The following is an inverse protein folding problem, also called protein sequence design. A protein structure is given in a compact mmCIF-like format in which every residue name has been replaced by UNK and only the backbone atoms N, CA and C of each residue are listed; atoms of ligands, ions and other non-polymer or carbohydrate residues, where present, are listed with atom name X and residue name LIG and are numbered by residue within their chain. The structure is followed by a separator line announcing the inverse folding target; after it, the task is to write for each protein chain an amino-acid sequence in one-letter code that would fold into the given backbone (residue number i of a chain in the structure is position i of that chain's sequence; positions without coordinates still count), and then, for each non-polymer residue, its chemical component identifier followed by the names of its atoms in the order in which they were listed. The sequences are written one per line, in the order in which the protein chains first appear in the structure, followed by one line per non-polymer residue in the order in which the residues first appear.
data_IF_976308121206
#
_entry.id   IF_976308121206
#
_cell.length_a   1.000
_cell.length_b   1.000
_cell.length_c   1.000
_cell.angle_alpha   90.00
_cell.angle_beta   90.00
_cell.angle_gamma   90.00
#
_symmetry.space_group_name_H-M   'P 1'
#
loop_
_entity.id
_entity.type
_entity.pdbx_description
1 polymer ?
#
# COMPACT_ATOMS: atom_id res chain seq x y z
N UNK A 1 -6.74 3.96 8.62
CA UNK A 1 -7.84 2.87 8.35
C UNK A 1 -8.20 2.91 6.85
N UNK A 2 -9.30 1.59 6.61
CA UNK A 2 -10.22 1.69 5.32
C UNK A 2 -10.91 2.27 5.31
N UNK A 3 -11.89 2.84 6.34
CA UNK A 3 -13.18 3.49 6.07
C UNK A 3 -12.97 4.99 6.93
N UNK A 4 -13.47 6.00 6.60
CA UNK A 4 -13.93 7.32 7.77
C UNK A 4 -14.63 7.03 8.86
N UNK A 5 -15.11 5.92 9.19
CA UNK A 5 -15.68 4.98 10.45
C UNK A 5 -15.25 4.93 11.72
N UNK A 6 -13.96 5.32 11.41
CA UNK A 6 -12.47 4.53 11.92
C UNK A 6 -12.70 4.06 13.63
N UNK A 7 -13.81 4.02 14.17
CA UNK A 7 -14.21 3.50 15.77
C UNK A 7 -13.43 2.96 16.22
N UNK A 8 -12.91 1.80 15.39
CA UNK A 8 -11.35 0.83 16.52
C UNK A 8 -10.26 1.23 16.82
N UNK A 9 -9.87 2.55 15.72
CA UNK A 9 -8.33 2.92 15.47
C UNK A 9 -8.81 4.65 16.76
N UNK A 10 -9.84 5.06 16.86
CA UNK A 10 -10.42 6.05 17.82
C UNK A 10 -10.13 5.46 19.31
N UNK A 11 -10.81 4.18 19.32
CA UNK A 11 -11.20 3.60 20.62
C UNK A 11 -9.19 2.81 21.37
N UNK A 12 -8.09 2.47 20.19
CA UNK A 12 -7.25 2.24 20.18
C UNK A 12 -6.30 3.38 20.58
N UNK A 13 -6.14 4.72 20.32
CA UNK A 13 -5.34 5.73 20.21
C UNK A 13 -6.04 6.32 21.93
N UNK A 14 -7.61 6.31 22.63
CA UNK A 14 -7.92 6.18 23.27
C UNK A 14 -7.12 6.05 24.80
N UNK A 15 -7.13 4.98 24.51
CA UNK A 15 -6.57 4.11 25.41
C UNK A 15 -4.80 4.49 25.79
N UNK A 16 -3.98 4.77 24.51
CA UNK A 16 -2.90 5.90 24.53
C UNK A 16 -2.43 6.92 25.55
N UNK A 17 -3.99 7.38 25.16
CA UNK A 17 -3.62 9.24 25.56
C UNK A 17 -2.80 9.70 24.86
N UNK A 18 -2.66 9.80 23.55
CA UNK A 18 -1.80 10.57 22.29
C UNK A 18 -2.88 10.78 21.48
N UNK A 19 -2.74 12.42 21.01
CA UNK A 19 -3.16 13.27 20.09
C UNK A 19 -3.37 11.89 18.74
N UNK A 20 -4.67 12.18 17.83
CA UNK A 20 -5.12 10.73 17.04
C UNK A 20 -5.19 11.63 15.77
N UNK A 21 -4.87 11.10 14.33
CA UNK A 21 -5.27 11.80 13.11
C UNK A 21 -5.74 10.62 12.68
N UNK A 22 -6.96 10.63 11.86
CA UNK A 22 -7.11 9.00 10.78
C UNK A 22 -6.93 9.58 9.60
N UNK A 23 -6.80 8.70 9.17
CA UNK A 23 -6.70 8.45 7.21
C UNK A 23 -7.22 7.70 7.02
N UNK A 24 -7.38 7.84 5.69
CA UNK A 24 -8.21 6.93 5.08
C UNK A 24 -7.59 6.49 3.30
N UNK A 25 -6.82 6.12 3.50
CA UNK A 25 -6.24 5.80 2.09
C UNK A 25 -6.53 4.31 1.37
N UNK A 26 -7.47 3.44 2.26
CA UNK A 26 -7.75 2.19 1.66
C UNK A 26 -6.50 1.15 1.74
N UNK A 27 -5.94 0.47 1.32
CA UNK A 27 -4.46 0.05 0.99
C UNK A 27 -3.57 0.57 1.03
N UNK A 28 -3.16 1.77 0.61
CA UNK A 28 -2.25 3.11 0.57
C UNK A 28 -2.06 3.80 1.55
N UNK A 29 -2.79 3.50 3.01
CA UNK A 29 -2.86 4.02 4.55
C UNK A 29 -0.95 3.93 4.98
N UNK A 30 -0.73 2.76 5.00
CA UNK A 30 1.15 2.43 5.31
C UNK A 30 1.64 3.83 4.42
N UNK A 31 1.79 4.11 3.32
CA UNK A 31 2.38 4.98 2.54
C UNK A 31 2.07 6.58 2.99
N UNK A 32 0.67 6.80 3.32
CA UNK A 32 -0.16 8.23 3.60
C UNK A 32 0.15 8.13 4.86
N UNK A 33 -0.07 7.59 5.75
CA UNK A 33 0.57 7.74 7.42
C UNK A 33 2.37 8.04 7.65
N UNK A 34 2.86 7.34 6.65
CA UNK A 34 4.66 7.53 6.50
C UNK A 34 5.04 8.48 6.26
N UNK A 35 4.14 9.36 5.54
CA UNK A 35 4.61 10.46 4.34
C UNK A 35 4.12 11.64 5.12
N UNK A 36 2.93 11.30 5.90
CA UNK A 36 2.04 12.66 6.48
C UNK A 36 3.33 12.56 8.24
N UNK A 37 3.23 11.62 9.01
CA UNK A 37 4.56 11.86 9.74
C UNK A 37 5.74 12.37 9.88
N UNK A 38 6.12 12.04 8.23
CA UNK A 38 7.40 12.59 7.64
C UNK A 38 7.62 13.98 7.78
N UNK A 39 6.32 14.17 7.54
CA UNK A 39 5.66 16.29 6.95
C UNK A 39 5.70 16.87 8.72
N UNK A 40 4.77 16.16 9.05
CA UNK A 40 4.55 16.36 10.85
C UNK A 40 6.23 16.83 11.58
N UNK A 41 6.81 15.83 11.33
CA UNK A 41 8.03 15.93 12.03
C UNK A 41 9.07 17.10 11.46
N UNK A 42 9.47 17.38 9.91
CA UNK A 42 10.34 18.27 9.38
C UNK A 42 9.68 19.42 9.59
N UNK A 43 8.56 19.73 9.42
CA UNK A 43 7.72 20.38 9.92
C UNK A 43 7.79 21.33 11.23
N UNK A 44 8.06 20.38 12.78
CA UNK A 44 8.42 20.67 13.59
C UNK A 44 7.02 20.83 14.40
N UNK A 45 5.81 20.16 13.84
CA UNK A 45 4.72 20.02 14.56
C UNK A 45 4.78 19.09 15.75
N UNK A 46 5.02 18.06 15.30
CA UNK A 46 5.66 17.05 16.87
C UNK A 46 6.94 16.67 16.36
N UNK A 47 7.66 16.05 17.85
CA UNK A 47 8.97 15.55 17.69
C UNK A 47 9.13 14.32 17.30
N UNK A 48 8.14 13.49 17.49
CA UNK A 48 8.04 12.20 17.23
C UNK A 48 6.33 12.01 16.14
N UNK A 49 6.11 11.02 16.12
CA UNK A 49 5.05 10.45 15.16
C UNK A 49 5.09 9.22 14.95
N UNK A 50 4.60 8.63 14.90
CA UNK A 50 3.83 7.16 15.24
C UNK A 50 2.80 7.23 13.93
N UNK A 51 3.71 6.46 12.57
CA UNK A 51 2.54 6.03 11.46
C UNK A 51 2.60 4.62 11.91
N UNK A 52 1.11 4.35 11.41
CA UNK A 52 0.81 2.74 11.72
C UNK A 52 -0.28 2.37 10.96
N UNK A 53 -0.97 1.24 10.43
CA UNK A 53 -1.78 0.58 9.78
C UNK A 53 -1.91 -0.89 9.90
N UNK A 54 -2.98 -1.04 10.22
CA UNK A 54 -3.87 -2.79 10.37
C UNK A 54 -4.80 -2.80 9.02
N UNK A 55 -4.42 -4.21 8.99
CA UNK A 55 -5.82 -4.89 8.22
C UNK A 55 -6.41 -6.19 8.63
N UNK A 56 -7.67 -6.72 8.90
CA UNK A 56 -8.00 -7.46 9.49
C UNK A 56 -9.45 -8.35 8.33
N UNK A 57 -9.27 -9.53 8.06
CA UNK A 57 -10.13 -10.18 6.88
C UNK A 57 -11.47 -10.46 6.97
N UNK A 58 -11.38 -10.46 8.90
CA UNK A 58 -12.98 -10.71 9.28
C UNK A 58 -13.40 -8.79 9.93
N UNK A 59 -12.97 -7.73 9.58
CA UNK A 59 -13.15 -6.87 10.25
C UNK A 59 -13.74 -5.51 8.51
N UNK A 60 -13.36 -4.45 8.52
CA UNK A 60 -13.75 -3.45 7.38
C UNK A 60 -13.44 -3.93 6.35
N UNK A 61 -12.90 -4.61 5.78
CA UNK A 61 -12.57 -5.34 4.36
C UNK A 61 -13.19 -5.99 4.09
N UNK A 62 -13.83 -6.96 4.56
CA UNK A 62 -14.84 -7.77 4.19
C UNK A 62 -15.44 -7.49 3.43
N UNK A 63 -16.57 -6.73 3.72
CA UNK A 63 -17.07 -6.37 2.35
C UNK A 63 -16.60 -6.15 0.95
N UNK A 64 -15.28 -5.92 0.86
CA UNK A 64 -14.80 -5.52 -0.24
C UNK A 64 -13.80 -7.42 -1.01
N UNK A 65 -14.70 -8.03 -0.31
CA UNK A 65 -14.05 -9.50 -0.31
C UNK A 65 -14.93 -10.87 -0.87
N UNK A 66 -15.59 -10.11 -1.87
CA UNK A 66 -16.82 -11.33 -2.34
C UNK A 66 -15.94 -12.03 -3.65
N UNK A 67 -16.92 -13.60 -3.88
CA UNK A 67 -18.19 -14.06 -2.62
C UNK A 67 -17.16 -14.53 -1.20
N UNK A 68 -18.03 -14.41 -0.30
CA UNK A 68 -17.40 -14.61 1.30
C UNK A 68 -18.52 -16.08 1.68
N UNK A 69 -19.36 -15.34 1.40
CA UNK A 69 -20.44 -17.31 1.55
C UNK A 69 -20.62 -18.21 0.58
N UNK A 70 -20.93 -19.13 1.35
CA UNK A 70 -20.64 -20.63 0.33
C UNK A 70 -19.74 -21.33 -0.32
N UNK A 71 -18.06 -21.11 0.99
CA UNK A 71 -17.45 -21.51 0.35
C UNK A 71 -17.09 -21.24 -1.45
N UNK A 72 -17.34 -20.14 -1.69
CA UNK A 72 -17.59 -20.02 -3.32
C UNK A 72 -15.76 -19.78 -3.90
N UNK A 73 -15.44 -20.97 -4.88
CA UNK A 73 -14.43 -20.87 -5.81
C UNK A 73 -13.87 -18.87 -5.47
N UNK A 74 -12.98 -18.91 -4.96
CA UNK A 74 -12.62 -17.34 -5.35
C UNK A 74 -11.67 -16.75 -6.93
N UNK A 75 -11.63 -15.85 -8.01
CA UNK A 75 -11.70 -15.90 -8.81
C UNK A 75 -9.84 -15.88 -8.90
N UNK A 76 -9.14 -15.97 -10.37
CA UNK A 76 -7.88 -16.08 -9.85
C UNK A 76 -7.42 -14.40 -10.00
N UNK A 77 -7.96 -13.70 -10.02
CA UNK A 77 -7.71 -12.39 -10.20
C UNK A 77 -7.98 -11.67 -8.21
N UNK A 78 -8.80 -12.48 -7.96
CA UNK A 78 -8.78 -11.92 -6.33
C UNK A 78 -7.74 -12.35 -5.15
N UNK A 79 -7.70 -11.01 -4.66
CA UNK A 79 -6.42 -11.48 -3.40
C UNK A 79 -7.20 -10.84 -1.71
N UNK A 80 -6.27 -11.99 -1.33
CA UNK A 80 -6.52 -12.36 0.07
C UNK A 80 -6.21 -11.07 1.36
N UNK A 81 -7.13 -10.72 1.78
CA UNK A 81 -7.04 -9.57 2.96
C UNK A 81 -5.72 -10.23 3.54
N UNK A 82 -4.84 -9.45 4.28
CA UNK A 82 -3.84 -9.78 5.19
C UNK A 82 -4.39 -9.17 6.33
N UNK A 83 -4.11 -10.32 7.87
CA UNK A 83 -4.61 -9.69 9.33
C UNK A 83 -3.30 -9.63 9.61
N UNK A 84 -3.05 -8.27 9.36
CA UNK A 84 -1.18 -7.97 9.49
C UNK A 84 -1.43 -6.20 10.18
N UNK A 85 -0.35 -5.97 10.63
CA UNK A 85 -0.62 -4.85 11.27
C UNK A 85 1.25 -4.46 10.58
N UNK A 86 1.43 -2.89 10.90
CA UNK A 86 2.58 -2.25 11.27
C UNK A 86 2.56 -0.91 11.32
N UNK A 87 3.98 -0.82 12.21
CA UNK A 87 4.33 0.43 12.91
C UNK A 87 5.80 0.91 12.99
N UNK A 88 5.53 2.15 12.21
CA UNK A 88 7.17 3.34 12.83
C UNK A 88 7.03 4.61 12.99
N UNK A 89 8.16 4.46 13.96
CA UNK A 89 8.00 6.00 15.24
C UNK A 89 8.89 6.88 13.82
N UNK A 90 8.22 7.66 13.57
CA UNK A 90 9.40 8.97 12.41
C UNK A 90 9.77 10.00 13.57
N UNK A 91 11.20 10.63 13.53
CA UNK A 91 11.57 11.81 14.01
C UNK A 91 11.99 12.80 13.00
N UNK A 92 11.92 13.97 13.18
CA UNK A 92 12.98 14.69 12.35
C UNK A 92 14.59 14.82 12.27
N UNK A 93 15.04 14.58 13.62
CA UNK A 93 15.86 14.37 13.96
C UNK A 93 16.78 13.20 14.04
N UNK A 94 17.78 12.72 14.11
CA UNK A 94 18.36 11.62 14.66
C UNK A 94 19.77 11.00 13.84
N UNK A 95 20.77 10.23 14.34
CA UNK A 95 22.00 9.14 13.92
C UNK A 95 21.26 8.07 13.64
N UNK A 96 20.21 7.71 14.06
CA UNK A 96 20.06 6.26 14.03
C UNK A 96 18.36 6.15 13.25
N UNK A 97 18.27 4.89 12.07
CA UNK A 97 17.36 5.01 11.48
C UNK A 97 17.39 5.03 10.12
N UNK A 98 16.20 4.66 9.61
CA UNK A 98 16.44 4.73 7.73
C UNK A 98 15.46 6.11 7.45
N UNK A 99 16.20 6.82 7.23
CA UNK A 99 15.83 7.98 6.42
C UNK A 99 14.46 8.02 5.39
N UNK A 100 13.13 8.91 5.33
CA UNK A 100 12.93 9.16 4.87
C UNK A 100 13.05 10.64 3.64
N UNK A 101 13.35 10.54 2.42
CA UNK A 101 14.17 11.16 1.97
C UNK A 101 13.25 12.43 0.65
N UNK A 102 12.14 11.89 0.50
CA UNK A 102 10.89 12.48 -0.12
C UNK A 102 9.23 11.83 -0.18
N UNK A 103 8.79 12.19 -0.28
CA UNK A 103 7.02 11.80 -0.40
C UNK A 103 6.76 12.63 -1.61
N UNK A 104 5.47 11.68 -2.49
CA UNK A 104 4.76 12.28 -3.33
C UNK A 104 3.24 11.65 -2.98
N UNK A 105 1.81 12.48 -3.72
CA UNK A 105 0.54 12.20 -3.58
C UNK A 105 0.64 12.00 -4.92
N UNK A 106 0.26 10.73 -5.21
CA UNK A 106 -0.77 10.23 -6.33
C UNK A 106 -1.93 11.21 -6.98
N UNK A 107 -2.59 11.30 -7.98
CA UNK A 107 -4.22 11.58 -8.21
C UNK A 107 -4.77 10.26 -8.36
N UNK A 108 -6.18 10.54 -7.73
CA UNK A 108 -7.31 9.64 -7.91
C UNK A 108 -7.13 9.56 -9.88
N UNK A 109 -7.07 7.94 -9.91
CA UNK A 109 -7.87 7.54 -10.99
C UNK A 109 -8.70 7.16 -11.68
N UNK A 110 -9.14 7.03 -12.60
CA UNK A 110 -10.23 5.60 -13.14
C UNK A 110 -10.34 5.43 -14.76
N UNK A 111 -9.83 4.31 -14.43
CA UNK A 111 -9.73 3.51 -15.87
C UNK A 111 -11.11 2.43 -16.00
N UNK A 112 -12.47 2.79 -15.44
CA UNK A 112 -13.19 2.04 -15.68
C UNK A 112 -13.59 0.74 -15.95
N UNK A 113 -12.20 -0.02 -14.56
CA UNK A 113 -12.34 -1.30 -14.48
C UNK A 113 -13.51 -1.87 -13.62
N UNK A 114 -14.60 -2.20 -14.04
CA UNK A 114 -15.68 -3.07 -13.75
C UNK A 114 -15.91 -4.42 -13.07
N UNK A 115 -14.75 -5.01 -13.13
CA UNK A 115 -14.60 -6.39 -12.73
C UNK A 115 -14.08 -6.22 -10.39
N UNK A 116 -15.14 -6.35 -9.79
CA UNK A 116 -14.68 -6.31 -8.29
C UNK A 116 -14.18 -7.10 -7.44
N UNK A 117 -13.60 -8.43 -8.95
CA UNK A 117 -12.71 -9.24 -7.97
C UNK A 117 -11.05 -9.14 -8.48
N UNK A 118 -11.27 -7.78 -9.49
CA UNK A 118 -9.28 -7.56 -9.65
C UNK A 118 -9.30 -6.20 -9.36
N UNK A 119 -8.75 -6.20 -7.97
CA UNK A 119 -8.77 -5.02 -7.47
C UNK A 119 -7.29 -4.61 -7.89
N UNK A 120 -5.83 -5.19 -8.10
CA UNK A 120 -4.99 -4.92 -8.81
C UNK A 120 -5.02 -4.33 -10.13
N UNK A 121 -6.00 -4.48 -10.81
CA UNK A 121 -6.32 -3.98 -12.25
C UNK A 121 -6.39 -2.53 -12.15
N UNK A 122 -7.51 -2.48 -11.06
CA UNK A 122 -8.24 -0.88 -10.40
C UNK A 122 -7.06 -0.45 -10.26
N UNK A 123 -6.07 -0.65 -9.58
CA UNK A 123 -4.96 0.14 -8.34
C UNK A 123 -4.17 0.12 -9.72
N UNK A 124 -3.58 -0.31 -10.64
CA UNK A 124 -2.39 -0.62 -11.35
C UNK A 124 -2.06 1.00 -12.17
N UNK A 125 -3.49 1.38 -12.79
CA UNK A 125 -3.15 2.72 -13.31
C UNK A 125 -2.89 3.86 -12.49
N UNK A 126 -3.48 3.98 -11.03
CA UNK A 126 -3.10 4.97 -10.25
C UNK A 126 -1.46 5.00 -9.88
N UNK A 127 -0.75 3.84 -9.50
CA UNK A 127 0.83 3.14 -9.63
C UNK A 127 1.64 3.77 -10.65
N UNK A 128 1.15 3.19 -11.72
CA UNK A 128 1.91 3.77 -13.11
C UNK A 128 1.83 5.20 -13.50
N UNK A 129 0.73 6.20 -13.30
CA UNK A 129 0.95 7.44 -13.20
C UNK A 129 1.51 8.19 -12.32
N UNK A 130 1.42 7.40 -10.57
CA UNK A 130 2.37 8.26 -9.49
C UNK A 130 3.84 7.94 -9.65
N UNK A 131 3.93 7.10 -10.03
CA UNK A 131 5.61 6.72 -10.78
C UNK A 131 6.21 7.27 -12.00
N UNK A 132 5.82 7.43 -12.85
CA UNK A 132 5.88 8.20 -14.07
C UNK A 132 6.41 9.41 -13.59
N UNK A 133 5.23 10.64 -12.66
CA UNK A 133 4.87 11.59 -12.26
C UNK A 133 6.14 12.02 -11.07
N UNK A 134 6.51 10.91 -10.49
CA UNK A 134 7.48 11.23 -9.56
C UNK A 134 8.78 10.67 -10.44
N UNK A 135 9.56 9.90 -10.75
CA UNK A 135 10.26 10.08 -11.87
C UNK A 135 10.60 11.54 -13.08
N UNK A 136 10.17 11.72 -13.07
CA UNK A 136 9.55 12.97 -14.42
C UNK A 136 10.09 14.28 -13.46
N UNK A 137 9.50 14.29 -12.36
CA UNK A 137 10.10 15.41 -10.82
C UNK A 137 10.91 15.43 -10.26
N UNK A 138 11.58 14.45 -9.93
CA UNK A 138 12.38 13.94 -9.40
C UNK A 138 13.71 13.86 -10.57
N UNK A 139 13.81 14.04 -11.55
CA UNK A 139 14.60 13.37 -12.61
C UNK A 139 15.48 12.27 -12.82
N UNK A 140 14.75 11.24 -11.74
CA UNK A 140 15.46 10.13 -11.16
C UNK A 140 14.64 9.00 -12.68
N UNK A 141 15.03 7.56 -12.50
CA UNK A 141 14.85 6.28 -12.95
C UNK A 141 14.72 5.45 -12.24
N UNK A 142 13.79 4.09 -12.49
CA UNK A 142 14.20 2.98 -11.51
C UNK A 142 14.98 2.67 -10.89
N UNK A 143 16.37 2.54 -12.14
CA UNK A 143 17.90 2.05 -11.93
C UNK A 143 18.09 3.13 -10.96
N UNK A 144 17.81 4.26 -10.27
CA UNK A 144 18.19 5.02 -9.45
C UNK A 144 17.67 4.13 -7.93
N UNK A 145 17.30 2.96 -7.96
CA UNK A 145 16.59 2.27 -7.04
C UNK A 145 17.08 0.95 -6.65
N UNK A 146 17.48 0.69 -5.64
CA UNK A 146 18.03 -0.92 -5.63
C UNK A 146 16.99 -1.72 -5.49
N UNK A 147 15.34 -0.87 -5.15
CA UNK A 147 14.15 -1.63 -5.53
C UNK A 147 12.62 -0.97 -5.35
N UNK A 148 12.01 -1.37 -5.85
CA UNK A 148 10.63 -0.78 -6.04
C UNK A 148 9.85 -1.87 -5.35
N UNK A 149 8.62 -0.74 -4.74
CA UNK A 149 7.90 -2.16 -3.78
C UNK A 149 6.74 -1.21 -4.06
N UNK A 150 5.84 -1.86 -4.07
CA UNK A 150 4.00 -1.34 -4.63
C UNK A 150 3.49 -2.50 -3.07
N UNK A 151 2.55 -1.74 -2.31
CA UNK A 151 1.95 -1.82 -1.91
C UNK A 151 1.11 -3.38 -2.00
N UNK A 152 0.08 -3.41 -2.54
CA UNK A 152 -0.69 -4.76 -2.65
C UNK A 152 -1.42 -4.95 -4.14
N UNK A 153 -0.62 -4.61 -5.40
CA UNK A 153 -1.68 -5.11 -6.59
C UNK A 153 -1.46 -6.11 -6.89
N UNK A 154 -0.89 -7.63 -6.19
CA UNK A 154 -0.69 -8.64 -6.51
C UNK A 154 -0.12 -9.32 -7.70
N UNK A 155 -0.46 -10.25 -8.16
CA UNK A 155 0.33 -10.70 -9.42
C UNK A 155 0.16 -10.59 -10.49
N UNK A 156 -1.21 -9.97 -10.51
CA UNK A 156 -2.07 -9.18 -12.21
C UNK A 156 -1.60 -7.78 -12.08
N UNK A 157 -2.29 -7.51 -11.12
CA UNK A 157 -1.73 -5.42 -10.86
C UNK A 157 0.24 -5.33 -11.25
N UNK A 158 0.63 -6.72 -10.76
CA UNK A 158 1.98 -6.07 -10.95
C UNK A 158 2.71 -6.28 -12.68
N UNK A 159 1.79 -7.53 -13.41
CA UNK A 159 1.97 -7.81 -14.20
C UNK A 159 2.01 -6.80 -15.48
N UNK A 160 0.18 -5.82 -14.89
CA UNK A 160 0.09 -4.93 -16.08
C UNK A 160 0.81 -3.65 -15.56
N UNK A 161 1.43 -3.47 -14.55
CA UNK A 161 2.43 -2.45 -14.24
C UNK A 161 3.70 -2.45 -15.03
N UNK A 162 4.20 -3.92 -15.03
CA UNK A 162 5.26 -4.18 -15.58
C UNK A 162 4.85 -4.15 -17.36
N UNK A 163 3.78 -4.09 -17.92
CA UNK A 163 3.69 -4.09 -19.12
C UNK A 163 3.27 -2.28 -19.81
N UNK A 164 2.85 -1.88 -18.55
CA UNK A 164 2.27 0.11 -19.15
C UNK A 164 3.63 0.60 -18.48
N UNK A 165 4.91 0.25 -17.55
CA UNK A 165 5.79 0.90 -17.55
C UNK A 165 6.57 0.90 -18.84
N UNK A 166 6.70 -0.58 -19.14
CA UNK A 166 7.93 -1.06 -20.35
C UNK A 166 7.41 -0.21 -21.67
N UNK A 167 6.02 0.21 -21.68
CA UNK A 167 5.01 1.06 -22.84
C UNK A 167 5.82 2.43 -23.09
N UNK A 168 6.31 2.94 -21.60
CA UNK A 168 6.66 4.27 -21.05
C UNK A 168 8.24 4.03 -21.36
N UNK A 169 8.54 3.19 -21.27
CA UNK A 169 10.06 2.94 -21.65
C UNK A 169 11.13 3.45 -20.24
N UNK A 170 10.46 2.31 -19.22
CA UNK A 170 10.87 2.91 -18.03
C UNK A 170 10.40 1.29 -17.12
N UNK A 171 11.51 0.11 -18.20
CA UNK A 171 11.14 -0.90 -17.83
C UNK A 171 11.54 -1.18 -15.61
N UNK A 172 10.37 -1.81 -15.34
CA UNK A 172 10.68 -1.82 -13.72
C UNK A 172 11.29 -3.32 -13.33
N UNK A 173 12.75 -3.65 -13.64
CA UNK A 173 13.13 -5.17 -13.06
C UNK A 173 13.89 -4.93 -11.93
N UNK A 174 13.74 -4.39 -11.06
CA UNK A 174 14.03 -4.02 -9.59
C UNK A 174 12.46 -3.90 -9.07
N UNK A 175 11.73 -4.43 -9.51
CA UNK A 175 10.00 -3.96 -8.87
C UNK A 175 9.86 -5.34 -7.98
N UNK A 176 9.18 -5.24 -6.87
CA UNK A 176 8.68 -6.46 -5.70
C UNK A 176 7.01 -5.57 -5.46
N UNK A 177 6.05 -7.00 -5.25
CA UNK A 177 4.89 -6.05 -5.00
C UNK A 177 4.74 -6.89 -3.32
N UNK A 178 4.33 -6.13 -2.18
CA UNK A 178 4.37 -6.43 -0.87
C UNK A 178 3.14 -7.55 -0.97
N UNK A 179 2.18 -7.81 -1.73
CA UNK A 179 1.29 -8.83 -1.37
C UNK A 179 1.85 -10.01 -2.02
N UNK A 180 2.75 -10.21 -3.24
CA UNK A 180 3.06 -10.83 -3.58
C UNK A 180 4.45 -11.62 -2.37
N UNK A 181 4.98 -10.45 -1.80
CA UNK A 181 5.59 -11.24 -1.18
C UNK A 181 5.11 -11.64 0.65
N UNK A 182 4.19 -11.57 0.89
CA UNK A 182 3.69 -11.19 2.06
C UNK A 182 3.00 -12.92 2.30
N UNK A 183 2.65 -13.77 1.10
CA UNK A 183 2.40 -14.96 0.75
C UNK A 183 3.06 -15.65 -0.21
N UNK A 184 3.09 -17.19 -0.10
CA UNK A 184 3.10 -17.95 -1.14
C UNK A 184 1.83 -18.05 -2.24
N UNK A 185 1.81 -17.75 -3.44
CA UNK A 185 0.54 -17.91 -3.86
C UNK A 185 0.80 -19.26 -4.45
N UNK A 186 1.95 -19.93 -4.76
CA UNK A 186 1.79 -21.50 -5.17
C UNK A 186 1.23 -22.54 -4.26
N UNK A 187 1.92 -22.43 -2.89
CA UNK A 187 1.16 -22.83 -2.14
C UNK A 187 0.34 -22.59 -1.09
N UNK A 188 -0.12 -21.25 -0.76
CA UNK A 188 -1.00 -20.58 0.00
C UNK A 188 -2.26 -20.36 -1.12
N UNK A 189 -3.75 -21.05 -0.63
CA UNK A 189 -4.97 -20.48 -1.80
C UNK A 189 -4.87 -19.13 -1.42
N UNK A 190 -4.07 -18.48 -1.71
CA UNK A 190 -4.70 -17.01 -1.87
C UNK A 190 -4.78 -16.45 -3.08
N UNK A 191 -5.09 -17.19 -4.53
CA UNK A 191 -5.06 -16.38 -5.77
C UNK A 191 -3.96 -15.32 -6.17
N UNK A 192 -4.51 -14.19 -6.19
CA UNK A 192 -3.58 -13.40 -7.34
C UNK A 192 -2.65 -12.58 -6.02
N UNK A 193 -2.45 -12.80 -4.57
CA UNK A 193 -1.76 -12.27 -3.40
C UNK A 193 -2.43 -11.67 -1.98
N UNK A 194 -1.67 -11.07 -1.78
CA UNK A 194 -2.07 -10.57 -0.35
C UNK A 194 -2.70 -8.73 -0.90
N UNK A 195 -3.45 -8.24 -0.01
CA UNK A 195 -4.01 -7.28 0.14
C UNK A 195 -4.50 -6.53 1.51
N UNK A 196 -4.72 -5.42 1.15
CA UNK A 196 -4.99 -4.49 2.62
C UNK A 196 -4.07 -4.02 3.31
N UNK A 197 -4.60 -2.58 3.81
CA UNK A 197 -3.34 -1.90 4.54
C UNK A 197 -2.71 -2.47 5.52
N UNK A 198 -2.60 -3.55 5.95
CA UNK A 198 -1.39 -4.33 6.73
C UNK A 198 -0.78 -5.34 5.95
N UNK A 199 -1.07 -5.41 4.96
CA UNK A 199 -0.42 -6.06 4.15
C UNK A 199 1.52 -5.32 3.64
N UNK A 200 1.21 -4.09 3.14
CA UNK A 200 2.15 -3.34 2.90
C UNK A 200 2.86 -3.11 4.50
N UNK A 201 2.29 -2.76 5.40
CA UNK A 201 2.62 -1.96 6.78
C UNK A 201 3.86 -3.34 6.93
N UNK A 202 3.01 -4.83 7.18
CA UNK A 202 3.81 -6.06 7.02
C UNK A 202 4.69 -6.01 6.73
N UNK A 203 5.14 -5.92 5.32
CA UNK A 203 6.67 -6.00 4.45
C UNK A 203 7.75 -5.03 4.76
N UNK A 204 6.73 -3.95 5.09
CA UNK A 204 7.23 -2.31 5.20
C UNK A 204 8.40 -2.54 6.48
N UNK A 205 7.38 -3.07 7.61
CA UNK A 205 8.22 -2.91 8.82
C UNK A 205 9.28 -4.82 9.08
N UNK A 206 8.33 -5.36 8.92
CA UNK A 206 8.80 -6.76 8.71
C UNK A 206 10.31 -7.26 7.60
N UNK A 207 10.22 -6.90 6.61
CA UNK A 207 11.15 -7.21 5.74
C UNK A 207 12.16 -5.67 5.05
N UNK A 208 11.22 -4.54 4.38
CA UNK A 208 12.12 -3.49 3.93
C UNK A 208 13.06 -2.79 4.50
N UNK A 209 12.90 -2.63 6.07
CA UNK A 209 13.07 -1.28 7.06
C UNK A 209 14.35 -2.30 7.09
N UNK A 210 14.19 -3.99 8.19
CA UNK A 210 15.28 -4.37 8.22
C UNK A 210 16.40 -4.38 7.11
N UNK A 211 16.27 -4.74 5.87
CA UNK A 211 16.71 -5.08 5.12
C UNK A 211 17.61 -3.35 5.08
N UNK A 212 17.40 -2.30 4.41
CA UNK A 212 17.65 -0.74 4.99
C UNK A 212 18.67 -0.48 5.85
N UNK A 213 17.91 -0.93 6.87
CA UNK A 213 19.18 -0.78 8.37
C UNK A 213 20.15 -1.78 8.40
N UNK A 214 20.02 -2.93 7.66
CA UNK A 214 21.29 -3.72 7.52
C UNK A 214 21.92 -3.10 6.78
N UNK A 215 21.87 -2.40 5.51
CA UNK A 215 22.56 -2.01 4.07
C UNK A 215 22.91 -2.83 2.89
N UNK A 216 21.93 -3.57 3.52
CA UNK A 216 21.28 -5.00 1.98
C UNK A 216 20.72 -4.39 0.72
N UNK A 217 19.79 -2.73 1.31
CA UNK A 217 19.34 -2.10 0.13
C UNK A 217 19.51 -0.51 0.97
N UNK A 218 20.09 0.49 0.01
CA UNK A 218 20.49 1.53 0.63
C UNK A 218 19.57 2.56 -0.34
N UNK A 219 18.44 2.55 -0.90
CA UNK A 219 17.75 3.43 -1.29
C UNK A 219 16.55 2.65 -2.27
N UNK A 220 15.43 3.10 -1.54
CA UNK A 220 14.56 2.22 -1.99
C UNK A 220 13.22 3.17 -2.54
N UNK A 221 12.04 2.87 -3.32
CA UNK A 221 10.79 3.87 -3.85
C UNK A 221 9.57 2.64 -3.02
N UNK A 222 9.07 3.45 -2.17
CA UNK A 222 8.29 2.75 -1.83
C UNK A 222 6.60 2.87 -1.73
N UNK A 223 5.84 2.61 -2.69
CA UNK A 223 4.68 3.01 -3.35
C UNK A 223 2.98 2.60 -2.92
N UNK A 224 2.22 2.72 -2.68
CA UNK A 224 1.06 1.86 -1.93
C UNK A 224 -0.20 2.60 -2.86
N UNK A 225 -0.96 1.44 -3.39
CA UNK A 225 -2.41 2.35 -4.09
C UNK A 225 -3.35 1.92 -3.13
N UNK A 226 -4.52 2.29 -3.26
CA UNK A 226 -5.96 2.29 -3.00
C UNK A 226 -6.76 2.13 -3.75
N UNK A 227 -8.07 0.71 -3.29
CA UNK A 227 -9.11 0.81 -4.19
C UNK A 227 -9.98 0.72 -3.18
N UNK A 228 -11.10 1.67 -3.35
CA UNK A 228 -12.42 0.92 -2.53
C UNK A 228 -13.85 0.52 -3.36
N UNK A 229 -13.53 -0.56 -4.26
CA UNK A 229 -14.56 -0.97 -4.78
C UNK A 229 -15.56 -1.68 -3.87
N UNK A 230 -16.53 -1.16 -3.60
CA UNK A 230 -17.83 -1.71 -3.27
C UNK A 230 -19.21 -2.36 -4.50
N UNK A 231 -19.55 -3.06 -3.87
CA UNK A 231 -20.64 -3.64 -4.69
C UNK A 231 -22.04 -2.68 -4.73
N UNK A 232 -22.17 -1.77 -3.88
CA UNK A 232 -23.13 -0.58 -4.21
C UNK A 232 -21.96 0.35 -5.50
N UNK A 233 -20.97 1.00 -5.12
CA UNK A 233 -20.61 1.87 -6.30
C UNK A 233 -20.54 0.63 -7.90
N UNK A 234 -20.61 -0.42 -7.61
CA UNK A 234 -20.18 -1.37 -8.90
C UNK A 234 -21.61 -1.36 -9.31
N UNK A 235 -22.75 -1.81 -8.73
CA UNK A 235 -24.74 -1.57 -9.19
C UNK A 235 -24.65 -0.13 -9.79
N UNK A 236 -24.65 0.90 -9.31
CA UNK A 236 -24.48 1.92 -9.82
C UNK A 236 -23.55 2.71 -10.79
N UNK A 237 -22.75 1.36 -11.51
CA UNK A 237 -21.69 1.73 -12.90
C UNK A 237 -20.73 2.81 -12.51
N UNK A 238 -20.34 2.81 -11.06
CA UNK A 238 -19.28 3.79 -10.96
C UNK A 238 -17.86 2.84 -10.86
N UNK A 239 -16.73 2.87 -10.71
CA UNK A 239 -15.25 2.39 -11.18
C UNK A 239 -14.51 2.59 -9.98
#
# INVERSE_FOLDING_TARGET
DLLSQCSGSAFCARDLGIPFVGLYGACSTMAETLGLAAVFAAGGMAERVLALTSSHFCAAERQFRTPLEYGAKRTPTAQWTATAAGACLVRAHGSAGVPVLSMTFGRVQDFAVHDINNMGAAMMPAAASTLLRYFSATGTSPQDFDAIFTGDLGEVGTALLHEQMAKEGLPLDNHKDCGCLLYDTNSQNVQAGGSGAGCSAAVLCGKILPMLAAGQLRRVLFLATGALMSQTTFLQGES
#
